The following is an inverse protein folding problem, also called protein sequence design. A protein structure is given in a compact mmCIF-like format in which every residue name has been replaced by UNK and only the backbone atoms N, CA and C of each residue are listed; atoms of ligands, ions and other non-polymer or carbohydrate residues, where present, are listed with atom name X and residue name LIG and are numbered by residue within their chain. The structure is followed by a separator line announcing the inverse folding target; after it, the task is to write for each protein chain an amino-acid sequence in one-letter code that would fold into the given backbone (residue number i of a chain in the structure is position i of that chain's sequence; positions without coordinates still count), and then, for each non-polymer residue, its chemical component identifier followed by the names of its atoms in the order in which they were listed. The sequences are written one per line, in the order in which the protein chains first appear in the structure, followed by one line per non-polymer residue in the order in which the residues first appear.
data_IF_247743572094
#
_entry.id   IF_247743572094
#
_cell.length_a   1.000
_cell.length_b   1.000
_cell.length_c   1.000
_cell.angle_alpha   90.00
_cell.angle_beta   90.00
_cell.angle_gamma   90.00
#
_symmetry.space_group_name_H-M   'P 1'
#
loop_
_entity.id
_entity.type
_entity.pdbx_description
1 polymer ?
#
# COMPACT_ATOMS: atom_id res chain seq x y z
N UNK A 1 -8.64 58.27 20.31
CA UNK A 1 -8.34 58.22 21.93
C UNK A 1 -8.43 57.36 22.77
N UNK A 2 -7.70 56.63 23.42
CA UNK A 2 -7.79 55.21 24.08
C UNK A 2 -8.69 55.03 25.35
N UNK A 3 -8.67 53.16 25.15
CA UNK A 3 -8.95 52.65 26.80
C UNK A 3 -8.59 51.58 26.37
N UNK A 4 -7.31 50.58 26.57
CA UNK A 4 -6.89 49.88 27.09
C UNK A 4 -7.39 48.10 27.40
N UNK A 5 -6.12 47.72 26.92
CA UNK A 5 -5.75 46.41 27.65
C UNK A 5 -6.84 44.80 27.92
N UNK A 6 -6.51 43.70 27.37
CA UNK A 6 -6.90 42.69 28.40
C UNK A 6 -5.92 42.14 27.77
N UNK A 7 -4.90 41.82 28.59
CA UNK A 7 -3.72 40.26 28.26
C UNK A 7 -4.09 39.55 29.36
N UNK A 8 -4.00 38.11 28.72
CA UNK A 8 -3.56 36.48 29.31
C UNK A 8 -5.22 35.51 28.61
N UNK A 9 -4.73 34.95 27.86
CA UNK A 9 -3.10 34.01 28.25
C UNK A 9 -3.54 32.42 27.69
N UNK A 10 -2.58 32.14 26.48
CA UNK A 10 -2.08 30.19 26.32
C UNK A 10 -3.23 29.77 25.86
N UNK A 11 -2.89 28.63 25.34
CA UNK A 11 -1.65 27.76 24.32
C UNK A 11 -2.17 27.63 22.89
N UNK A 12 -0.81 27.42 22.41
CA UNK A 12 -0.79 26.98 20.69
C UNK A 12 -1.66 25.01 21.04
N UNK A 13 -2.78 25.17 20.51
CA UNK A 13 -2.60 23.63 19.82
C UNK A 13 -2.71 22.85 18.62
N UNK A 14 -1.14 22.03 19.31
CA UNK A 14 -0.58 21.00 18.64
C UNK A 14 -2.04 19.75 17.99
N UNK A 15 -2.24 19.74 16.70
CA UNK A 15 -3.18 18.74 16.45
C UNK A 15 -2.84 17.50 16.81
N UNK A 16 -3.24 16.75 17.30
CA UNK A 16 -3.25 15.05 17.68
C UNK A 16 -2.68 14.47 16.30
N UNK A 17 -1.86 14.04 15.51
CA UNK A 17 -1.60 13.17 14.78
C UNK A 17 -1.53 11.67 15.47
N UNK A 18 -3.40 10.84 15.18
CA UNK A 18 -3.48 9.68 15.70
C UNK A 18 -3.01 8.42 14.66
N UNK A 19 -1.84 8.07 15.19
CA UNK A 19 -1.54 7.05 14.74
C UNK A 19 -2.01 6.09 15.29
N UNK A 20 -2.59 5.53 14.94
CA UNK A 20 -3.84 3.93 14.81
C UNK A 20 -2.44 2.90 14.74
N UNK A 21 -2.67 2.02 15.84
CA UNK A 21 -1.30 0.88 16.38
C UNK A 21 -2.56 -0.18 16.24
N UNK A 22 -2.66 -0.98 14.98
CA UNK A 22 -3.41 -2.55 14.77
C UNK A 22 -2.24 -3.29 15.96
N UNK A 23 -2.60 -3.52 16.83
CA UNK A 23 -2.30 -4.98 17.26
C UNK A 23 -3.37 -5.48 17.55
N UNK A 24 -3.00 -6.93 16.73
CA UNK A 24 -3.70 -8.15 16.31
C UNK A 24 -3.20 -9.60 17.06
N UNK A 25 -4.03 -9.60 17.67
CA UNK A 25 -3.85 -10.49 18.48
C UNK A 25 -3.92 -12.06 18.37
N UNK A 26 -2.78 -12.76 18.04
CA UNK A 26 -3.15 -14.05 17.72
C UNK A 26 -3.13 -15.19 18.54
N UNK A 27 -4.53 -15.51 18.68
CA UNK A 27 -4.65 -16.85 19.56
C UNK A 27 -4.10 -18.04 19.42
N UNK A 28 -2.97 -18.35 19.42
CA UNK A 28 -2.51 -19.78 19.70
C UNK A 28 -2.88 -20.91 20.15
N UNK A 29 -3.53 -21.90 20.42
CA UNK A 29 -4.17 -23.02 21.51
C UNK A 29 -2.92 -23.60 22.23
N UNK A 30 -2.35 -23.17 23.58
CA UNK A 30 -2.39 -24.43 24.28
C UNK A 30 -2.47 -23.99 25.44
N UNK A 31 -3.99 -25.14 25.72
CA UNK A 31 -4.00 -25.12 27.18
C UNK A 31 -3.61 -25.46 28.07
N UNK A 32 -3.04 -24.15 29.11
CA UNK A 32 -2.75 -24.09 30.22
C UNK A 32 -3.89 -24.03 30.97
N UNK A 33 -4.34 -24.83 32.11
CA UNK A 33 -5.37 -24.19 32.79
C UNK A 33 -5.28 -22.56 32.73
N UNK A 34 -6.11 -21.55 33.57
CA UNK A 34 -5.99 -20.59 34.04
C UNK A 34 -5.86 -20.63 35.57
N UNK A 35 -4.98 -20.48 36.03
CA UNK A 35 -4.32 -20.88 37.10
C UNK A 35 -4.39 -19.37 38.02
N UNK A 36 -5.07 -18.27 37.20
CA UNK A 36 -5.39 -16.87 38.06
C UNK A 36 -6.05 -17.03 39.87
N UNK A 37 -5.52 -16.87 40.61
CA UNK A 37 -6.40 -17.18 42.11
C UNK A 37 -5.81 -18.47 42.57
N UNK A 38 -5.15 -19.21 42.27
CA UNK A 38 -4.68 -20.49 43.06
C UNK A 38 -3.47 -20.66 44.36
N UNK A 39 -3.03 -19.24 44.49
CA UNK A 39 -1.94 -18.90 45.39
C UNK A 39 -2.62 -17.19 45.67
N UNK A 40 -3.98 -17.01 45.81
CA UNK A 40 -4.42 -15.51 46.51
C UNK A 40 -4.02 -15.84 47.82
N UNK A 41 -3.37 -14.99 48.43
CA UNK A 41 -2.59 -14.41 49.80
C UNK A 41 -1.52 -15.72 50.06
N UNK A 42 -0.64 -16.33 48.85
CA UNK A 42 0.56 -17.15 49.16
C UNK A 42 1.26 -16.26 48.27
N UNK A 43 1.39 -15.68 48.12
CA UNK A 43 2.68 -15.05 47.21
C UNK A 43 2.63 -15.03 45.54
N UNK A 44 1.46 -15.84 44.89
CA UNK A 44 1.70 -15.54 43.83
C UNK A 44 1.90 -17.22 43.54
N UNK A 45 1.61 -17.94 42.10
CA UNK A 45 1.92 -19.20 41.59
C UNK A 45 3.43 -18.77 41.05
N UNK A 46 4.49 -19.68 41.39
CA UNK A 46 6.10 -20.16 41.21
C UNK A 46 5.94 -21.20 40.05
N UNK A 47 7.12 -21.32 39.15
CA UNK A 47 6.90 -22.51 38.75
C UNK A 47 8.55 -23.28 39.26
N UNK A 48 8.77 -24.30 39.87
CA UNK A 48 9.91 -24.78 40.47
C UNK A 48 10.12 -26.25 39.82
N UNK A 49 11.37 -26.63 39.00
CA UNK A 49 11.46 -27.58 38.91
C UNK A 49 10.10 -28.68 37.57
N UNK A 50 9.86 -27.55 37.15
CA UNK A 50 8.47 -28.17 36.16
C UNK A 50 7.02 -28.39 36.98
N UNK A 51 7.29 -28.17 38.14
CA UNK A 51 6.27 -27.76 39.00
C UNK A 51 5.25 -26.68 39.58
N UNK A 52 3.87 -26.33 39.39
CA UNK A 52 3.80 -25.20 39.80
C UNK A 52 3.52 -25.02 41.58
N UNK A 53 3.67 -24.24 42.29
CA UNK A 53 3.76 -24.15 43.45
C UNK A 53 3.59 -22.65 44.44
N UNK A 54 2.69 -22.53 45.13
CA UNK A 54 2.79 -21.11 45.67
C UNK A 54 3.97 -20.66 46.47
N UNK A 55 4.14 -19.39 45.89
CA UNK A 55 5.01 -18.50 46.12
C UNK A 55 6.32 -18.20 47.45
N UNK A 56 4.96 -19.00 48.60
CA UNK A 56 5.54 -18.83 50.03
C UNK A 56 6.20 -20.50 50.40
N UNK A 57 5.56 -21.46 49.11
CA UNK A 57 6.29 -22.80 49.05
C UNK A 57 5.24 -23.94 49.45
N UNK A 58 3.81 -23.30 49.83
CA UNK A 58 2.52 -24.19 50.02
C UNK A 58 2.34 -24.84 48.90
N UNK A 59 1.74 -25.58 48.92
CA UNK A 59 1.43 -26.82 47.51
C UNK A 59 0.09 -26.39 47.29
N UNK A 60 -0.23 -25.96 45.93
CA UNK A 60 -1.15 -26.02 45.22
C UNK A 60 -2.47 -26.76 45.62
N UNK A 61 -3.88 -25.91 46.12
CA UNK A 61 -4.82 -26.60 46.88
C UNK A 61 -5.52 -27.94 45.58
N UNK A 62 -5.87 -29.37 46.21
CA UNK A 62 -6.93 -30.42 45.30
C UNK A 62 -7.54 -29.76 43.92
N UNK A 63 -8.22 -28.46 44.60
CA UNK A 63 -9.21 -27.98 43.36
C UNK A 63 -8.55 -26.85 42.13
N UNK A 64 -7.13 -26.81 42.75
CA UNK A 64 -6.55 -26.42 41.73
C UNK A 64 -5.43 -27.24 40.57
N UNK A 65 -4.80 -28.14 41.30
CA UNK A 65 -4.56 -29.36 40.94
C UNK A 65 -5.41 -29.77 40.01
N UNK A 66 -6.69 -30.07 40.24
CA UNK A 66 -8.18 -30.65 39.37
C UNK A 66 -8.14 -29.80 37.99
N UNK A 67 -7.56 -28.42 37.93
CA UNK A 67 -7.64 -27.53 36.91
C UNK A 67 -6.71 -27.26 35.71
N UNK A 68 -5.59 -28.53 36.15
CA UNK A 68 -4.61 -28.55 35.49
C UNK A 68 -3.23 -27.58 35.38
N UNK A 69 -3.40 -26.99 36.71
CA UNK A 69 -2.43 -26.47 37.04
C UNK A 69 -0.96 -27.04 37.67
N UNK A 70 -0.59 -27.93 37.64
CA UNK A 70 0.03 -29.09 38.18
C UNK A 70 1.59 -28.88 37.50
N UNK A 71 1.54 -28.89 36.59
CA UNK A 71 3.06 -28.68 35.88
C UNK A 71 2.88 -27.35 35.01
N UNK A 72 4.22 -26.98 35.12
CA UNK A 72 4.53 -25.18 34.05
C UNK A 72 6.22 -25.33 33.73
N UNK A 73 6.12 -24.51 32.85
CA UNK A 73 7.79 -24.68 31.81
C UNK A 73 8.43 -23.84 32.63
N UNK A 74 9.66 -24.68 33.01
CA UNK A 74 10.96 -23.26 33.51
C UNK A 74 11.67 -22.98 32.25
N UNK A 75 11.86 -21.78 32.82
CA UNK A 75 12.13 -20.57 31.52
C UNK A 75 13.18 -21.73 30.75
N UNK A 76 13.57 -21.02 29.25
CA UNK A 76 14.93 -21.69 28.78
C UNK A 76 15.86 -21.10 28.89
N UNK A 77 16.76 -22.50 29.54
CA UNK A 77 18.52 -21.84 29.50
C UNK A 77 18.66 -20.95 28.28
N UNK A 78 19.57 -20.01 28.22
CA UNK A 78 19.91 -19.38 27.06
C UNK A 78 20.31 -20.14 26.02
N UNK A 79 19.56 -20.44 25.11
CA UNK A 79 20.01 -20.63 23.95
C UNK A 79 20.46 -19.04 22.76
N UNK A 80 21.60 -19.29 22.41
CA UNK A 80 22.19 -18.60 21.40
C UNK A 80 20.48 -17.81 20.66
N UNK A 81 20.60 -16.19 20.41
CA UNK A 81 20.02 -15.72 19.59
C UNK A 81 20.18 -15.77 18.49
N UNK A 82 19.32 -16.41 18.01
CA UNK A 82 18.91 -16.77 16.40
C UNK A 82 18.35 -15.39 15.99
N UNK A 83 19.66 -15.07 15.28
CA UNK A 83 19.75 -13.63 14.84
C UNK A 83 18.19 -13.37 14.04
N UNK A 84 16.72 -13.09 14.22
CA UNK A 84 15.88 -13.04 13.21
C UNK A 84 16.68 -12.70 12.06
N UNK A 85 16.56 -13.51 10.98
CA UNK A 85 16.92 -13.21 10.03
C UNK A 85 15.88 -11.99 9.17
N UNK A 86 16.55 -10.71 8.51
CA UNK A 86 16.21 -9.74 8.09
C UNK A 86 14.83 -10.05 8.28
N UNK A 87 13.99 -8.91 8.76
CA UNK A 87 12.68 -8.28 8.81
C UNK A 87 12.46 -8.08 8.21
N UNK A 88 11.72 -8.40 6.98
CA UNK A 88 11.51 -8.11 5.51
C UNK A 88 10.59 -6.92 6.09
N UNK A 89 11.03 -5.75 5.54
CA UNK A 89 10.52 -4.81 5.75
C UNK A 89 9.01 -4.38 4.73
N UNK A 90 8.03 -3.98 5.56
CA UNK A 90 6.98 -4.20 4.38
C UNK A 90 6.98 -2.76 3.81
N UNK A 91 6.98 -3.36 1.92
CA UNK A 91 6.64 -2.09 1.25
C UNK A 91 5.45 -1.75 0.44
N UNK A 92 4.59 -0.66 0.58
CA UNK A 92 3.56 -0.35 -0.05
C UNK A 92 3.60 0.10 -1.19
N UNK A 93 2.89 -0.29 -2.37
CA UNK A 93 2.80 0.14 -3.70
C UNK A 93 1.00 0.35 -3.98
N UNK A 94 1.14 1.47 -4.77
CA UNK A 94 0.07 1.90 -5.08
C UNK A 94 -0.04 2.16 -6.55
N UNK A 95 -1.47 2.78 -6.78
CA UNK A 95 -1.83 3.28 -7.95
C UNK A 95 -2.93 4.63 -7.67
N UNK A 96 -2.83 6.00 -8.12
CA UNK A 96 -3.92 6.75 -8.40
C UNK A 96 -4.15 7.47 -9.27
N UNK A 97 -5.24 7.23 -9.84
CA UNK A 97 -5.57 8.50 -10.58
C UNK A 97 -6.05 9.51 -10.13
N UNK A 98 -5.20 10.52 -10.27
CA UNK A 98 -6.24 11.84 -9.63
C UNK A 98 -6.65 12.91 -10.92
N UNK A 99 -7.97 12.42 -11.24
CA UNK A 99 -8.75 13.35 -11.92
C UNK A 99 -8.24 14.44 -12.62
N UNK A 100 -8.15 14.92 -13.66
CA UNK A 100 -7.73 15.97 -14.59
C UNK A 100 -6.40 16.80 -13.64
N UNK A 101 -5.11 15.89 -12.91
CA UNK A 101 -4.21 16.82 -12.11
C UNK A 101 -3.35 17.74 -12.90
N UNK A 102 -3.68 19.02 -12.93
CA UNK A 102 -2.74 20.08 -13.27
C UNK A 102 -2.53 20.91 -12.72
N UNK A 103 -1.97 22.15 -13.36
CA UNK A 103 -1.82 23.66 -12.45
C UNK A 103 -3.23 24.30 -11.89
N UNK A 104 -4.28 23.92 -12.31
CA UNK A 104 -6.05 24.22 -11.69
C UNK A 104 -5.80 23.69 -10.51
N UNK A 105 -5.50 22.88 -10.64
CA UNK A 105 -6.35 21.78 -9.13
C UNK A 105 -4.70 21.83 -8.05
N UNK A 106 -3.85 21.95 -8.54
CA UNK A 106 -2.35 22.12 -7.64
C UNK A 106 -2.65 23.43 -7.38
N UNK A 107 -3.36 24.58 -7.82
CA UNK A 107 -3.40 25.71 -6.79
C UNK A 107 -4.66 25.82 -5.59
N UNK A 108 -4.96 24.59 -5.52
CA UNK A 108 -6.25 24.13 -4.57
C UNK A 108 -5.15 23.82 -2.97
N UNK A 109 -5.35 24.43 -1.85
CA UNK A 109 -4.34 24.29 -0.80
C UNK A 109 -5.35 22.95 -0.39
N UNK A 110 -6.41 23.19 -0.26
CA UNK A 110 -6.86 21.84 0.60
C UNK A 110 -6.82 20.62 -0.28
N UNK A 111 -6.63 20.31 -1.74
CA UNK A 111 -7.02 19.79 -2.66
C UNK A 111 -5.01 18.99 -2.40
N UNK A 112 -4.12 19.82 -2.64
CA UNK A 112 -2.98 19.48 -2.19
C UNK A 112 -2.29 18.72 -1.07
N UNK A 113 -2.59 19.67 0.23
CA UNK A 113 -2.75 19.18 1.60
C UNK A 113 -3.33 17.42 1.52
N UNK A 114 -4.22 17.32 0.66
CA UNK A 114 -5.03 16.06 0.75
C UNK A 114 -4.34 14.61 0.09
N UNK A 115 -4.17 15.38 -1.11
CA UNK A 115 -3.19 14.11 -2.12
C UNK A 115 -1.89 13.95 -1.37
N UNK A 116 -0.80 14.95 -0.54
CA UNK A 116 0.40 14.96 -0.01
C UNK A 116 -0.09 13.89 1.10
N UNK A 117 -1.15 13.97 1.77
CA UNK A 117 -1.39 13.32 3.24
C UNK A 117 -1.61 11.73 2.56
N UNK A 118 -2.20 11.38 1.17
CA UNK A 118 -3.04 10.38 1.00
C UNK A 118 -1.34 9.46 0.70
N UNK A 119 -0.42 10.47 -0.29
CA UNK A 119 0.40 10.00 -1.20
C UNK A 119 1.77 9.41 -0.02
N UNK A 120 1.66 10.19 1.00
CA UNK A 120 2.73 9.83 2.58
C UNK A 120 2.45 8.57 2.93
N UNK A 121 1.72 7.72 2.61
CA UNK A 121 0.91 6.22 3.26
C UNK A 121 1.87 5.04 2.48
N UNK A 122 2.84 5.64 0.97
CA UNK A 122 2.73 4.55 0.22
C UNK A 122 4.49 4.93 -0.06
N UNK A 123 5.48 3.73 0.18
CA UNK A 123 6.82 3.87 -0.47
C UNK A 123 6.80 4.13 -1.75
N UNK A 124 6.32 4.17 -3.15
CA UNK A 124 5.47 4.29 -4.49
C UNK A 124 4.46 4.67 -4.58
N UNK A 125 4.22 5.52 -5.10
CA UNK A 125 2.56 5.62 -5.97
C UNK A 125 3.11 6.15 -7.38
N UNK A 126 2.18 5.43 -8.44
CA UNK A 126 1.82 5.44 -9.78
C UNK A 126 0.80 6.64 -9.87
N UNK A 127 0.90 7.95 -10.35
CA UNK A 127 0.12 8.72 -10.38
C UNK A 127 0.13 9.10 -11.92
N UNK A 128 -1.86 8.83 -12.40
CA UNK A 128 -2.43 9.24 -13.55
C UNK A 128 -2.73 10.13 -13.68
N UNK A 129 -3.38 10.73 -14.95
CA UNK A 129 -4.18 12.55 -15.70
C UNK A 129 -3.14 13.46 -14.99
N UNK A 130 -2.17 12.92 -15.63
CA UNK A 130 -0.77 14.36 -15.55
C UNK A 130 -1.61 15.20 -16.78
N UNK A 131 -2.43 16.74 -16.58
CA UNK A 131 -2.27 17.53 -17.87
C UNK A 131 -2.20 18.78 -17.26
N UNK A 132 -0.65 18.48 -17.36
CA UNK A 132 0.27 19.95 -17.19
C UNK A 132 1.11 20.03 -17.70
N UNK A 133 1.26 20.78 -19.14
CA UNK A 133 2.68 21.22 -19.88
C UNK A 133 4.14 21.83 -19.09
N UNK A 134 3.53 22.15 -17.86
CA UNK A 134 4.45 23.04 -17.81
C UNK A 134 5.58 22.13 -16.45
N UNK A 135 4.95 21.20 -16.06
CA UNK A 135 6.07 20.15 -15.23
C UNK A 135 5.56 20.45 -13.65
N UNK A 136 4.61 21.74 -13.69
CA UNK A 136 4.31 22.30 -12.61
C UNK A 136 3.64 22.02 -11.13
N UNK A 137 2.28 21.42 -11.72
CA UNK A 137 1.73 20.44 -11.07
C UNK A 137 2.33 19.04 -9.87
N UNK A 138 3.30 18.74 -10.64
CA UNK A 138 4.16 17.10 -10.28
C UNK A 138 4.87 17.73 -9.27
N UNK A 139 5.66 18.81 -9.84
CA UNK A 139 6.77 19.66 -8.98
C UNK A 139 5.96 19.85 -7.60
N UNK A 140 5.29 20.78 -7.42
CA UNK A 140 4.53 20.89 -6.21
C UNK A 140 3.73 20.30 -5.64
N UNK A 141 3.27 18.82 -6.22
CA UNK A 141 2.98 17.79 -5.39
C UNK A 141 4.04 16.80 -4.45
N UNK A 142 5.24 16.77 -5.33
CA UNK A 142 6.35 16.42 -4.41
C UNK A 142 6.54 17.18 -3.62
N UNK A 143 7.01 18.65 -3.54
CA UNK A 143 6.98 19.53 -2.69
C UNK A 143 6.29 19.72 -1.40
N UNK A 144 4.84 19.31 -1.83
CA UNK A 144 3.65 18.97 -0.59
C UNK A 144 4.30 17.92 0.10
N UNK A 145 4.23 16.62 -0.35
CA UNK A 145 4.67 15.25 0.38
C UNK A 145 6.46 15.41 0.95
N UNK A 146 7.17 15.79 0.70
CA UNK A 146 7.95 16.43 1.31
C UNK A 146 8.35 17.11 2.74
N UNK A 147 7.12 17.74 2.59
CA UNK A 147 7.17 19.29 3.56
C UNK A 147 6.48 18.02 4.58
N UNK A 148 5.90 17.02 4.83
CA UNK A 148 5.38 16.27 5.45
C UNK A 148 6.46 15.16 6.38
N UNK A 149 7.51 15.55 6.07
CA UNK A 149 8.86 15.05 6.29
C UNK A 149 8.80 13.27 6.10
N UNK A 150 8.85 13.31 4.98
CA UNK A 150 9.09 12.01 4.13
C UNK A 150 9.89 12.44 2.80
N UNK A 151 10.95 11.85 2.64
CA UNK A 151 11.70 12.87 1.14
C UNK A 151 11.01 11.65 0.50
N UNK A 152 10.22 12.56 -0.93
CA UNK A 152 9.84 11.88 -2.72
C UNK A 152 11.32 12.24 -3.50
N UNK A 153 10.72 11.36 -4.27
CA UNK A 153 11.52 12.13 -5.87
C UNK A 153 10.13 11.43 -6.98
N UNK A 154 10.21 12.54 -8.06
CA UNK A 154 9.70 12.07 -9.38
C UNK A 154 10.34 11.79 -10.12
N UNK A 155 9.36 10.84 -10.99
CA UNK A 155 10.05 9.58 -12.04
C UNK A 155 8.99 10.32 -13.37
N UNK A 156 8.52 11.21 -14.23
CA UNK A 156 7.78 11.49 -15.16
C UNK A 156 7.94 11.20 -16.11
N UNK A 157 6.88 10.43 -17.27
CA UNK A 157 6.98 9.43 -18.26
C UNK A 157 6.51 11.21 -19.55
N UNK A 158 6.35 10.92 -20.31
CA UNK A 158 6.19 11.60 -21.75
C UNK A 158 5.00 11.99 -21.56
N UNK A 159 4.56 12.88 -22.72
CA UNK A 159 2.52 13.14 -22.62
C UNK A 159 2.37 12.50 -24.33
N UNK A 160 1.39 11.56 -23.43
CA UNK A 160 0.81 10.46 -24.24
C UNK A 160 -1.21 10.74 -24.79
N UNK A 161 -1.79 10.10 -25.08
CA UNK A 161 -2.70 9.94 -25.66
C UNK A 161 -2.73 10.19 -27.40
N UNK A 162 -3.60 10.17 -27.92
CA UNK A 162 -4.49 9.87 -29.61
C UNK A 162 -4.32 11.06 -29.91
N UNK A 163 -5.28 11.89 -28.76
CA UNK A 163 -5.71 13.55 -29.12
C UNK A 163 -4.56 14.92 -28.81
N UNK A 164 -5.31 16.14 -29.37
CA UNK A 164 -4.63 17.34 -28.80
C UNK A 164 -4.79 17.02 -26.91
N UNK A 165 -5.66 16.43 -26.19
CA UNK A 165 -5.43 16.42 -24.86
C UNK A 165 -4.52 15.19 -24.44
N UNK A 166 -3.37 15.20 -24.15
CA UNK A 166 -2.67 14.60 -23.45
C UNK A 166 -2.55 14.48 -21.85
N UNK A 167 -1.88 13.30 -21.20
CA UNK A 167 -1.90 13.26 -20.12
C UNK A 167 -0.22 12.38 -19.58
N UNK A 168 -0.07 12.49 -18.56
CA UNK A 168 1.32 12.01 -18.33
C UNK A 168 1.07 10.80 -16.92
N UNK A 169 2.38 9.88 -17.11
CA UNK A 169 2.49 8.91 -16.04
C UNK A 169 3.24 9.36 -15.04
N UNK A 170 3.80 9.78 -14.09
CA UNK A 170 4.67 9.78 -12.82
C UNK A 170 4.41 8.54 -11.24
N UNK A 171 5.87 8.37 -11.12
CA UNK A 171 5.85 7.58 -9.96
C UNK A 171 6.50 8.59 -9.02
N UNK A 172 5.79 8.17 -8.05
CA UNK A 172 6.48 9.57 -6.84
C UNK A 172 6.69 7.94 -5.35
N UNK A 173 8.48 8.30 -4.93
CA UNK A 173 8.64 7.41 -4.81
C UNK A 173 9.56 8.22 -3.25
N UNK A 174 9.65 7.34 -1.77
CA UNK A 174 10.52 7.52 -1.17
C UNK A 174 11.92 7.25 -1.38
N UNK A 175 13.09 8.09 -1.02
CA UNK A 175 14.31 8.08 -1.37
C UNK A 175 14.95 7.70 -0.63
N UNK A 176 14.56 7.41 0.83
CA UNK A 176 15.03 6.54 1.71
C UNK A 176 14.91 5.05 1.87
N UNK A 177 13.47 4.71 1.17
CA UNK A 177 13.10 3.18 0.61
C UNK A 177 13.49 2.76 -0.17
N UNK A 178 13.61 3.30 -1.40
CA UNK A 178 13.74 3.30 -2.72
C UNK A 178 14.85 3.95 -3.37
N UNK A 179 15.13 3.05 -4.29
CA UNK A 179 16.18 3.71 -5.08
C UNK A 179 15.78 3.57 -6.74
N UNK A 180 15.52 4.31 -7.55
CA UNK A 180 14.98 4.66 -9.08
C UNK A 180 16.25 3.49 -9.81
N UNK A 181 16.16 2.91 -10.69
CA UNK A 181 17.03 2.23 -11.53
C UNK A 181 17.22 3.17 -13.04
N UNK A 182 15.70 2.71 -13.59
CA UNK A 182 15.51 3.35 -14.68
C UNK A 182 14.16 3.24 -15.63
N UNK A 183 13.45 4.01 -16.44
CA UNK A 183 12.48 3.96 -16.75
C UNK A 183 12.24 4.21 -18.52
N UNK A 184 11.06 3.44 -18.79
CA UNK A 184 10.84 3.74 -20.30
C UNK A 184 9.06 3.31 -20.52
N UNK A 185 9.03 3.75 -22.23
CA UNK A 185 7.50 3.74 -22.62
C UNK A 185 7.46 3.03 -23.15
N UNK A 186 6.68 1.97 -22.89
CA UNK A 186 6.27 0.40 -24.21
C UNK A 186 6.04 1.56 -25.46
N UNK A 187 7.26 0.82 -26.40
CA UNK A 187 7.19 1.45 -28.12
C UNK A 187 6.07 1.13 -28.97
N UNK A 188 4.52 1.34 -28.85
CA UNK A 188 3.63 0.25 -29.63
C UNK A 188 3.30 1.47 -30.75
N UNK A 189 4.17 1.59 -31.50
CA UNK A 189 4.65 3.12 -32.99
C UNK A 189 4.36 1.70 -34.56
N UNK A 190 4.00 0.46 -33.51
CA UNK A 190 3.77 -0.56 -34.92
C UNK A 190 2.25 -0.98 -34.81
N UNK A 191 1.40 -0.85 -33.47
CA UNK A 191 0.45 -1.29 -33.72
C UNK A 191 -0.63 -0.49 -32.87
N UNK A 192 -0.33 0.49 -32.40
CA UNK A 192 -1.30 1.75 -31.90
C UNK A 192 -2.35 1.04 -30.80
N UNK A 193 -2.26 0.12 -30.60
CA UNK A 193 -2.90 -0.57 -29.25
C UNK A 193 -3.12 0.47 -28.32
N UNK A 194 -2.61 0.72 -27.77
CA UNK A 194 -2.67 1.76 -26.86
C UNK A 194 -3.10 2.98 -26.57
N UNK A 195 -4.14 3.89 -26.12
CA UNK A 195 -4.53 5.23 -26.41
C UNK A 195 -3.30 6.48 -25.66
N UNK A 196 -2.88 5.57 -24.35
CA UNK A 196 -1.89 5.88 -23.61
C UNK A 196 -0.69 4.63 -23.31
N UNK A 197 0.81 4.53 -24.04
CA UNK A 197 1.32 3.78 -23.93
C UNK A 197 1.77 3.79 -22.43
N UNK A 198 1.74 2.15 -22.17
CA UNK A 198 2.17 1.65 -20.69
C UNK A 198 3.55 2.49 -20.24
N UNK A 199 3.46 3.38 -18.93
CA UNK A 199 5.28 3.62 -18.57
C UNK A 199 5.47 2.58 -17.61
N UNK A 200 7.02 2.31 -18.08
CA UNK A 200 7.22 1.52 -16.96
C UNK A 200 8.53 1.73 -16.16
N UNK A 201 8.60 1.35 -15.15
CA UNK A 201 9.70 2.04 -13.83
C UNK A 201 10.64 0.42 -13.23
N UNK A 202 11.67 0.73 -13.40
CA UNK A 202 12.33 -0.67 -12.12
C UNK A 202 12.68 0.45 -11.09
N UNK A 203 12.36 -0.49 -9.33
CA UNK A 203 13.26 0.30 -8.37
C UNK A 203 13.85 -1.06 -8.11
N UNK A 204 14.69 -0.58 -6.98
CA UNK A 204 15.42 -1.32 -6.18
C UNK A 204 15.10 -0.98 -5.03
N UNK A 205 14.86 -2.06 -3.28
CA UNK A 205 15.03 -1.09 -2.06
C UNK A 205 16.74 -0.77 -1.57
N UNK A 206 16.51 0.37 -0.72
CA UNK A 206 17.95 0.55 -0.45
C UNK A 206 18.64 -0.90 0.91
N UNK A 207 17.52 -1.00 1.50
CA UNK A 207 17.89 -1.62 2.34
C UNK A 207 17.98 -2.97 2.40
N UNK A 208 17.93 -3.64 0.97
CA UNK A 208 17.78 -5.12 0.45
C UNK A 208 18.49 -5.56 -0.98
N UNK A 209 18.61 -5.99 -1.38
CA UNK A 209 18.72 -6.36 -3.10
C UNK A 209 17.59 -6.60 -3.75
N UNK A 210 16.70 -6.48 -3.21
CA UNK A 210 15.00 -6.38 -3.51
C UNK A 210 14.66 -6.04 -4.47
N UNK A 211 14.72 -5.87 -6.01
CA UNK A 211 14.23 -5.24 -7.13
C UNK A 211 12.86 -5.50 -7.82
N UNK A 212 12.34 -4.97 -8.22
CA UNK A 212 10.47 -4.89 -9.08
C UNK A 212 10.60 -3.92 -10.01
N UNK A 213 9.51 -4.22 -11.29
CA UNK A 213 9.39 -3.57 -11.91
C UNK A 213 7.58 -2.91 -11.99
N UNK A 214 7.12 -1.92 -11.80
CA UNK A 214 6.34 -1.08 -12.15
C UNK A 214 5.78 -1.12 -13.53
N UNK A 215 4.50 -1.53 -13.84
CA UNK A 215 3.99 -0.91 -15.00
C UNK A 215 2.63 -0.26 -14.99
N UNK A 216 2.35 1.29 -15.43
CA UNK A 216 1.34 1.30 -14.83
C UNK A 216 0.80 2.06 -16.74
N UNK A 217 -0.91 1.75 -16.40
CA UNK A 217 -1.81 2.12 -18.01
C UNK A 217 -2.74 2.21 -17.38
N UNK A 218 -3.05 3.60 -18.09
CA UNK A 218 -4.43 4.25 -17.68
C UNK A 218 -5.44 4.23 -19.29
N UNK A 219 -6.45 3.14 -19.36
CA UNK A 219 -6.72 2.80 -20.63
C UNK A 219 -7.76 3.73 -20.81
N UNK A 220 -7.67 3.39 -22.57
CA UNK A 220 -9.01 4.30 -22.71
C UNK A 220 -10.33 3.30 -22.54
N UNK A 221 -11.78 3.89 -22.16
CA UNK A 221 -13.00 2.91 -21.44
C UNK A 221 -13.42 2.60 -22.43
N UNK A 222 -13.73 3.30 -24.18
CA UNK A 222 -13.88 2.82 -25.03
C UNK A 222 -13.19 1.40 -25.61
N UNK A 223 -11.64 1.18 -25.75
CA UNK A 223 -10.23 0.37 -25.72
C UNK A 223 -10.42 -0.53 -24.82
N UNK A 224 -10.63 -0.42 -23.49
CA UNK A 224 -9.88 -1.27 -22.29
C UNK A 224 -9.89 -2.83 -22.30
N UNK A 225 -10.96 -3.23 -22.88
CA UNK A 225 -10.91 -4.72 -23.20
C UNK A 225 -9.84 -5.46 -24.01
N UNK A 226 -9.39 -4.44 -25.39
CA UNK A 226 -8.41 -4.62 -26.41
C UNK A 226 -7.30 -4.17 -25.52
N UNK A 227 -6.66 -3.01 -24.49
CA UNK A 227 -6.00 -2.62 -23.92
C UNK A 227 -5.11 -3.59 -23.14
N UNK A 228 -6.39 -3.74 -22.10
CA UNK A 228 -6.20 -4.55 -21.02
C UNK A 228 -5.24 -6.17 -21.35
N UNK A 229 -6.04 -6.58 -22.79
CA UNK A 229 -5.92 -7.84 -23.15
C UNK A 229 -4.38 -7.80 -24.03
N UNK A 230 -3.50 -7.02 -24.36
CA UNK A 230 -2.63 -6.12 -24.40
C UNK A 230 -1.62 -6.64 -23.54
N UNK A 231 -1.47 -6.53 -21.98
CA UNK A 231 -0.43 -6.06 -21.21
C UNK A 231 0.12 -7.11 -21.33
N UNK A 232 0.16 -8.58 -21.39
CA UNK A 232 1.34 -9.84 -21.45
C UNK A 232 2.22 -9.63 -22.15
N UNK A 233 1.89 -9.02 -23.15
CA UNK A 233 3.18 -8.19 -24.85
C UNK A 233 3.82 -7.30 -23.73
N UNK A 234 3.34 -6.54 -22.89
CA UNK A 234 4.12 -5.37 -22.24
C UNK A 234 5.02 -6.15 -21.05
N UNK A 235 4.50 -7.13 -20.15
CA UNK A 235 5.38 -7.65 -19.92
C UNK A 235 6.30 -8.52 -20.10
N UNK A 236 6.12 -9.35 -21.40
CA UNK A 236 7.01 -9.51 -22.35
C UNK A 236 8.38 -8.96 -23.10
N UNK A 237 7.87 -7.62 -23.05
CA UNK A 237 8.93 -6.06 -23.72
C UNK A 237 9.81 -6.03 -22.25
N UNK A 238 9.07 -6.10 -21.19
CA UNK A 238 9.69 -5.65 -19.77
C UNK A 238 10.65 -6.83 -19.11
N UNK A 239 10.22 -8.01 -19.40
CA UNK A 239 11.20 -9.36 -19.41
C UNK A 239 12.50 -9.06 -20.08
N UNK A 240 12.51 -8.46 -21.31
CA UNK A 240 13.20 -8.45 -22.29
C UNK A 240 14.29 -7.12 -22.41
N UNK A 241 13.75 -6.54 -21.46
CA UNK A 241 14.44 -5.14 -21.46
C UNK A 241 14.83 -4.93 -19.83
N UNK A 242 14.47 -6.05 -18.81
CA UNK A 242 15.37 -6.01 -17.51
C UNK A 242 15.30 -7.70 -17.55
N UNK A 243 16.11 -8.24 -17.76
CA UNK A 243 16.54 -9.94 -17.69
C UNK A 243 16.95 -10.45 -16.52
N UNK A 244 17.37 -9.59 -15.86
CA UNK A 244 17.36 -10.30 -14.42
C UNK A 244 16.34 -9.64 -13.71
N UNK A 245 15.29 -9.59 -13.71
CA UNK A 245 14.20 -9.06 -13.07
C UNK A 245 13.01 -10.35 -13.52
N UNK A 246 12.28 -10.97 -12.15
CA UNK A 246 11.30 -11.85 -12.40
C UNK A 246 9.82 -11.01 -11.83
N UNK A 247 10.08 -9.72 -11.45
CA UNK A 247 8.66 -9.42 -10.32
C UNK A 247 8.38 -7.99 -10.84
N UNK A 248 6.93 -8.40 -11.80
CA UNK A 248 6.76 -7.59 -11.95
C UNK A 248 5.21 -6.92 -11.75
N UNK A 249 4.44 -5.72 -11.56
CA UNK A 249 3.53 -5.46 -10.67
C UNK A 249 2.84 -4.53 -12.53
N UNK A 250 2.02 -4.72 -12.51
CA UNK A 250 0.94 -3.72 -13.23
C UNK A 250 0.05 -2.94 -12.71
N UNK A 251 -0.23 -2.25 -12.67
CA UNK A 251 -1.11 -0.84 -12.03
C UNK A 251 -2.18 -0.21 -12.52
N UNK A 252 -3.10 0.34 -12.37
CA UNK A 252 -3.69 1.30 -12.95
C UNK A 252 -5.19 1.53 -12.68
N UNK A 253 -5.16 2.51 -13.68
CA UNK A 253 -7.02 2.74 -13.47
C UNK A 253 -7.21 1.96 -15.19
N UNK A 254 -7.81 1.07 -14.92
CA UNK A 254 -7.66 -0.05 -16.35
C UNK A 254 -9.33 -0.09 -16.92
N UNK A 255 -10.37 0.75 -16.05
CA UNK A 255 -11.34 0.14 -16.10
C UNK A 255 -12.14 -0.84 -16.61
N UNK A 256 -11.91 -1.58 -15.59
CA UNK A 256 -11.53 -3.29 -15.68
C UNK A 256 -13.03 -3.47 -14.97
N UNK A 257 -14.43 -3.19 -15.53
CA UNK A 257 -15.47 -3.15 -14.34
C UNK A 257 -16.58 -2.52 -15.11
N UNK A 258 -18.41 -2.94 -14.65
CA UNK A 258 -18.97 -1.89 -15.40
C UNK A 258 -19.25 -1.94 -16.52
N UNK A 259 -19.65 -0.81 -17.36
CA UNK A 259 -19.51 -0.73 -18.56
C UNK A 259 -18.48 -0.92 -20.20
N UNK A 260 -17.18 -0.92 -19.63
CA UNK A 260 -16.06 -0.84 -20.17
C UNK A 260 -15.58 -2.11 -20.50
N UNK A 261 -15.25 -3.05 -19.37
CA UNK A 261 -15.16 -4.60 -19.07
C UNK A 261 -15.54 -5.17 -18.64
N UNK A 262 -15.89 -6.63 -19.03
CA UNK A 262 -16.78 -7.83 -18.48
C UNK A 262 -15.37 -8.17 -17.52
N UNK A 263 -15.75 -7.98 -16.39
CA UNK A 263 -14.13 -8.49 -14.91
C UNK A 263 -14.71 -10.06 -14.56
N UNK A 264 -16.34 -10.53 -15.00
CA UNK A 264 -16.31 -12.02 -14.84
C UNK A 264 -15.88 -12.93 -16.12
N UNK A 265 -15.75 -12.35 -17.65
CA UNK A 265 -15.03 -12.93 -18.23
C UNK A 265 -13.58 -13.72 -18.27
N UNK A 266 -13.46 -14.64 -18.34
CA UNK A 266 -12.45 -15.58 -17.66
C UNK A 266 -11.36 -15.49 -19.01
N UNK A 267 -11.76 -15.05 -20.42
CA UNK A 267 -11.28 -15.17 -21.46
C UNK A 267 -9.50 -14.35 -21.64
N UNK A 268 -9.65 -13.58 -20.71
CA UNK A 268 -8.54 -12.47 -20.28
C UNK A 268 -7.67 -13.15 -20.47
N UNK A 269 -6.26 -12.86 -21.01
CA UNK A 269 -4.60 -13.66 -20.94
C UNK A 269 -4.71 -13.32 -19.35
N UNK A 270 -4.71 -12.25 -18.62
CA UNK A 270 -4.43 -11.72 -17.08
C UNK A 270 -5.19 -12.44 -16.42
N UNK A 271 -6.12 -13.32 -16.94
CA UNK A 271 -7.25 -14.33 -15.49
C UNK A 271 -6.11 -15.53 -15.89
N UNK A 272 -5.31 -15.92 -16.33
CA UNK A 272 -4.85 -17.29 -16.41
C UNK A 272 -3.82 -17.36 -15.43
N UNK A 273 -3.03 -18.53 -15.27
CA UNK A 273 -2.07 -19.11 -14.58
C UNK A 273 -0.56 -18.34 -14.20
N UNK A 274 -0.69 -16.94 -15.88
CA UNK A 274 0.63 -16.06 -15.25
C UNK A 274 0.17 -15.19 -14.52
N UNK A 275 -0.50 -14.53 -13.76
CA UNK A 275 -1.03 -13.58 -13.48
C UNK A 275 -2.07 -13.80 -12.13
N UNK A 276 -2.10 -12.85 -11.32
CA UNK A 276 -2.87 -12.62 -10.15
C UNK A 276 -3.56 -11.66 -9.89
N UNK A 277 -4.74 -11.19 -9.90
CA UNK A 277 -5.27 -9.88 -9.33
C UNK A 277 -5.66 -9.47 -7.96
N UNK A 278 -4.46 -8.45 -7.57
CA UNK A 278 -5.23 -8.08 -5.76
C UNK A 278 -5.86 -7.28 -5.73
N UNK A 279 -6.64 -6.36 -6.83
CA UNK A 279 -7.88 -5.69 -6.83
C UNK A 279 -9.10 -6.17 -7.27
N UNK A 280 -9.94 -7.61 -6.49
CA UNK A 280 -10.84 -8.46 -7.06
C UNK A 280 -12.07 -7.21 -7.04
N UNK A 281 -12.81 -7.72 -8.40
CA UNK A 281 -14.32 -7.39 -8.87
C UNK A 281 -15.20 -6.66 -7.47
N UNK A 282 -15.28 -7.12 -6.44
CA UNK A 282 -15.76 -6.57 -5.33
C UNK A 282 -15.26 -5.56 -4.88
N UNK A 283 -14.15 -4.94 -4.80
CA UNK A 283 -13.42 -3.76 -4.95
C UNK A 283 -14.03 -2.28 -5.14
N UNK A 284 -14.91 -1.45 -4.78
CA UNK A 284 -15.46 -0.01 -5.02
C UNK A 284 -13.71 0.85 -5.19
N UNK A 285 -13.71 1.02 -6.46
CA UNK A 285 -12.62 1.85 -6.80
C UNK A 285 -13.23 3.23 -6.70
N UNK A 286 -14.26 3.44 -6.90
CA UNK A 286 -14.44 5.10 -7.47
C UNK A 286 -15.10 5.91 -6.39
N UNK A 287 -15.42 6.94 -6.72
CA UNK A 287 -16.32 7.58 -5.80
C UNK A 287 -17.85 8.26 -6.24
N UNK A 288 -17.83 7.32 -7.80
CA UNK A 288 -19.33 7.48 -8.04
C UNK A 288 -20.27 7.09 -7.56
N UNK A 289 -21.76 6.92 -8.20
CA UNK A 289 -22.45 5.88 -7.29
C UNK A 289 -22.52 4.54 -7.61
N UNK A 290 -21.60 4.13 -8.87
CA UNK A 290 -21.57 3.07 -9.75
C UNK A 290 -20.52 2.31 -8.57
N UNK A 291 -20.55 1.49 -8.32
CA UNK A 291 -19.24 0.65 -7.17
C UNK A 291 -18.88 -0.36 -8.48
N UNK A 292 -17.50 -0.17 -8.56
CA UNK A 292 -16.83 -0.58 -9.74
C UNK A 292 -15.39 -0.41 -9.80
N UNK A 293 -14.96 -1.75 -9.92
CA UNK A 293 -13.23 -1.98 -9.07
C UNK A 293 -12.61 -1.61 -10.71
N UNK A 294 -12.25 -0.41 -11.73
CA UNK A 294 -11.36 0.56 -12.59
C UNK A 294 -9.76 -0.11 -12.23
N UNK A 295 -9.67 -0.01 -10.77
CA UNK A 295 -8.54 0.26 -10.79
C UNK A 295 -8.07 -1.26 -10.50
N UNK A 296 -6.68 -1.02 -10.57
CA UNK A 296 -6.50 -2.97 -10.83
C UNK A 296 -4.73 -2.78 -10.24
N UNK A 297 -4.62 -3.61 -9.43
CA UNK A 297 -3.03 -4.01 -9.36
C UNK A 297 -2.98 -5.77 -9.94
N UNK A 298 -2.30 -5.78 -10.24
CA UNK A 298 -2.26 -7.40 -11.11
C UNK A 298 -0.82 -7.64 -10.96
N UNK A 299 0.09 -8.52 -10.24
CA UNK A 299 1.18 -9.34 -10.22
C UNK A 299 1.33 -10.56 -11.08
N UNK A 300 2.54 -10.58 -11.32
CA UNK A 300 3.24 -12.01 -12.03
C UNK A 300 3.20 -13.09 -10.94
N UNK A 301 3.29 -14.24 -11.64
CA UNK A 301 3.51 -14.76 -10.14
C UNK A 301 4.60 -15.25 -9.73
N UNK A 302 5.74 -14.70 -10.44
CA UNK A 302 6.94 -14.53 -9.38
C UNK A 302 7.08 -13.36 -8.25
N UNK A 303 6.28 -12.53 -8.59
CA UNK A 303 5.98 -11.60 -7.71
C UNK A 303 5.06 -12.18 -6.23
N UNK A 304 4.27 -13.03 -6.57
CA UNK A 304 3.18 -13.32 -5.70
C UNK A 304 4.21 -14.56 -4.45
N UNK A 305 5.09 -14.82 -4.30
CA UNK A 305 5.76 -14.96 -2.70
C UNK A 305 5.96 -13.79 -2.34
N UNK A 306 6.18 -13.09 -2.50
CA UNK A 306 6.31 -11.29 -2.20
C UNK A 306 5.21 -10.66 -1.52
N UNK A 307 4.12 -11.35 -2.14
CA UNK A 307 2.74 -10.48 -1.59
C UNK A 307 2.60 -10.56 -0.35
N UNK A 308 1.92 -10.04 0.93
CA UNK A 308 1.81 -10.41 1.76
C UNK A 308 0.77 -10.95 2.15
N UNK A 309 -0.75 -10.65 1.28
CA UNK A 309 -1.49 -10.99 1.46
C UNK A 309 -2.71 -9.71 1.67
N UNK A 310 -2.07 -8.23 1.84
CA UNK A 310 -2.61 -7.17 1.94
C UNK A 310 -2.49 -6.14 0.88
N UNK A 311 -3.94 -6.12 0.31
CA UNK A 311 -3.96 -5.45 -0.81
C UNK A 311 -5.38 -4.69 -0.62
N UNK A 312 -6.15 -3.65 -1.10
CA UNK A 312 -7.13 -3.09 -1.29
C UNK A 312 -7.50 -1.76 -1.68
N UNK A 313 -8.42 -1.12 -0.98
CA UNK A 313 -8.83 0.50 -1.04
C UNK A 313 -8.49 1.43 -0.39
N UNK A 314 -7.65 2.35 -0.98
CA UNK A 314 -7.50 3.31 0.30
C UNK A 314 -8.67 4.42 0.21
N UNK A 315 -9.78 4.27 1.45
CA UNK A 315 -10.77 5.63 1.38
C UNK A 315 -10.50 6.51 2.00
N UNK A 316 -9.68 7.57 1.61
CA UNK A 316 -9.26 8.58 1.86
C UNK A 316 -10.13 9.78 2.32
N UNK A 317 -11.07 9.37 1.65
CA UNK A 317 -12.31 10.53 1.94
C UNK A 317 -12.98 10.41 3.58
N UNK A 318 -13.06 9.27 3.95
CA UNK A 318 -13.11 8.65 5.25
C UNK A 318 -12.09 9.20 6.40
N UNK A 319 -10.88 8.40 5.92
CA UNK A 319 -9.68 8.67 6.83
C UNK A 319 -9.51 10.19 7.12
N UNK A 320 -9.59 11.19 5.85
CA UNK A 320 -9.17 12.59 6.33
C UNK A 320 -11.06 13.26 6.73
N UNK A 321 -11.96 12.79 6.78
CA UNK A 321 -13.07 13.62 7.00
C UNK A 321 -13.44 14.08 5.91
N UNK A 322 -13.55 13.99 4.70
CA UNK A 322 -13.93 14.69 3.71
C UNK A 322 -15.32 14.53 3.51
N UNK A 323 -15.85 15.55 2.82
CA UNK A 323 -17.61 15.71 2.22
C UNK A 323 -16.97 15.02 1.16
N UNK A 324 -18.27 14.17 0.58
CA UNK A 324 -18.83 14.15 -0.81
C UNK A 324 -18.07 14.85 -1.79
N UNK A 325 -18.20 16.26 -1.79
CA UNK A 325 -17.74 17.33 -2.37
C UNK A 325 -15.82 17.70 -2.33
N UNK A 326 -15.61 17.08 -1.28
CA UNK A 326 -14.15 17.54 -1.22
C UNK A 326 -13.39 16.43 -1.84
N UNK A 327 -14.26 15.52 -1.61
CA UNK A 327 -13.56 14.09 -1.92
C UNK A 327 -13.44 14.16 -3.29
N UNK A 328 -14.63 14.57 -4.21
CA UNK A 328 -14.54 14.78 -5.74
C UNK A 328 -13.37 15.64 -5.89
N UNK A 329 -13.54 16.99 -4.97
CA UNK A 329 -12.28 17.44 -5.29
C UNK A 329 -10.84 17.35 -5.73
N UNK A 330 -10.69 16.23 -4.52
CA UNK A 330 -9.56 15.82 -4.44
C UNK A 330 -9.39 14.34 -5.80
N UNK A 331 -10.06 13.38 -5.65
CA UNK A 331 -10.47 12.68 -7.31
C UNK A 331 -11.55 12.26 -6.85
N UNK A 332 -11.85 11.40 -8.62
CA UNK A 332 -13.00 10.60 -8.06
C UNK A 332 -12.48 9.05 -8.46
N UNK A 333 -11.44 8.71 -8.18
CA UNK A 333 -10.93 7.49 -8.06
C UNK A 333 -10.72 7.21 -6.18
N UNK A 334 -10.50 6.02 -5.90
CA UNK A 334 -9.60 5.90 -5.16
C UNK A 334 -8.19 5.73 -5.39
N UNK A 335 -7.21 5.86 -4.56
CA UNK A 335 -5.54 4.73 -4.59
C UNK A 335 -6.15 3.34 -4.32
N UNK A 336 -5.87 2.34 -5.01
CA UNK A 336 -5.26 1.15 -4.55
C UNK A 336 -4.00 0.64 -4.29
N UNK A 337 -4.12 -0.30 -3.70
CA UNK A 337 -2.78 -0.83 -2.76
C UNK A 337 -2.51 -1.67 -2.84
N UNK A 338 -1.56 -2.47 -2.93
CA UNK A 338 -0.77 -3.53 -2.53
C UNK A 338 0.54 -3.39 -1.44
N UNK A 339 1.02 -4.52 -0.31
CA UNK A 339 1.93 -4.64 0.24
C UNK A 339 2.50 -5.56 -0.10
N UNK A 340 4.29 -5.65 -0.22
CA UNK A 340 4.70 -6.31 -0.48
C UNK A 340 6.00 -6.13 0.38
N UNK A 341 7.07 -7.48 0.38
CA UNK A 341 8.43 -7.95 1.67
C UNK A 341 9.39 -8.08 0.42
N UNK A 342 10.75 -7.82 1.47
CA UNK A 342 11.80 -8.04 0.26
C UNK A 342 11.98 -9.46 0.61
N UNK A 343 11.58 -10.27 1.30
CA UNK A 343 11.63 -11.62 1.34
C UNK A 343 10.37 -12.69 0.97
N UNK A 344 10.41 -13.92 0.42
CA UNK A 344 9.06 -14.47 0.05
C UNK A 344 8.58 -14.78 1.57
N UNK A 345 7.14 -14.62 1.59
CA UNK A 345 5.82 -14.91 2.91
C UNK A 345 6.15 -16.64 2.71
N UNK A 346 6.16 -16.98 3.92
CA UNK A 346 6.28 -18.57 4.42
C UNK A 346 7.26 -19.50 4.01
N UNK A 347 8.61 -18.87 3.55
CA UNK A 347 10.21 -19.85 4.08
C UNK A 347 10.62 -19.75 6.02
#
# INVERSE_FOLDING_TARGET
MRLTDLRRALPDLLHPVFVFFFILLIMTPTAFGDCRGCCSGHGGVVCQDGVTICGDGTPLSEACQARGCIGCDSEPSVIAQNDPGPSAEPLAVANFNIQVFGVSKAKKPEVMEALGSIISHFDVVAVQEIRDKSGKAIQSLEEQVDALGRDYETVIGPRLGRTSSKEQYAYLYRTDVLEFIEAYTFDDSREDTFHREPFIAQFKTRQSNFSFVLITLHTDPDDATSEINALPQVVTDARAHFPEETRFVILGDLNADCAYYDEDELSSPLRGEGFRWLITNGMDTNLARSACAYDRIIITEETAPYFTGTSGVFPFDEILGLSAKEAKAVSDHYPVYGVFTTAPVGQ
#
